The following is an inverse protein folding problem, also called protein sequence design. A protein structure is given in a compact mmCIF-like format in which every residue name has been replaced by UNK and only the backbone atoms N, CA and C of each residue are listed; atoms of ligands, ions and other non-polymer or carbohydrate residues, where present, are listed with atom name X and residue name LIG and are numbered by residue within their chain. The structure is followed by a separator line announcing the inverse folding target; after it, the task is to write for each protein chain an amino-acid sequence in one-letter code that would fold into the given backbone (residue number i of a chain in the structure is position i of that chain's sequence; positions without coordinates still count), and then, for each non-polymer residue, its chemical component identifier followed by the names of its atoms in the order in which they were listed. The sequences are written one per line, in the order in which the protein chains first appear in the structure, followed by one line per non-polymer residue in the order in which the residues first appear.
data_IF_777607727800
#
_entry.id   IF_777607727800
#
_cell.length_a   1.000
_cell.length_b   1.000
_cell.length_c   1.000
_cell.angle_alpha   90.00
_cell.angle_beta   90.00
_cell.angle_gamma   90.00
#
_symmetry.space_group_name_H-M   'P 1'
#
loop_
_entity.id
_entity.type
_entity.pdbx_description
1 polymer ?
#
# COMPACT_ATOMS: atom_id res chain seq x y z
N UNK A 1 37.17 55.96 35.23
CA UNK A 1 37.24 56.58 36.80
C UNK A 1 37.08 56.03 37.68
N UNK A 2 38.03 55.94 38.60
CA UNK A 2 37.98 55.89 39.88
C UNK A 2 37.87 54.89 40.74
N UNK A 3 38.03 54.24 41.77
CA UNK A 3 39.33 54.50 42.43
C UNK A 3 39.08 53.09 43.60
N UNK A 4 40.14 53.12 44.28
CA UNK A 4 40.93 53.20 45.22
C UNK A 4 40.27 53.12 46.81
N UNK A 5 41.41 52.15 47.39
CA UNK A 5 41.82 52.54 48.68
C UNK A 5 41.24 50.90 49.56
N UNK A 6 42.49 50.49 50.43
CA UNK A 6 43.00 50.49 51.58
C UNK A 6 42.15 49.97 52.64
N UNK A 7 42.35 49.13 53.92
CA UNK A 7 44.05 49.13 54.13
C UNK A 7 43.74 48.03 55.29
N UNK A 8 44.40 47.16 55.80
CA UNK A 8 45.30 46.78 57.00
C UNK A 8 44.58 46.60 58.35
N UNK A 9 44.64 45.58 59.02
CA UNK A 9 46.17 45.20 59.98
C UNK A 9 45.33 44.48 61.18
N UNK A 10 46.42 43.21 61.68
CA UNK A 10 46.88 42.95 62.74
C UNK A 10 46.21 41.77 63.53
N UNK A 11 46.99 40.71 63.45
CA UNK A 11 48.00 40.00 64.05
C UNK A 11 47.67 40.07 65.68
N UNK A 12 46.99 38.50 66.36
CA UNK A 12 47.55 38.50 67.64
C UNK A 12 47.80 37.26 67.87
N UNK A 13 49.02 36.93 68.50
CA UNK A 13 49.68 35.61 68.83
C UNK A 13 49.08 35.36 70.12
N UNK A 14 49.09 34.06 70.49
CA UNK A 14 49.01 33.26 71.96
C UNK A 14 49.16 31.61 71.83
N UNK A 15 49.71 31.76 72.26
CA UNK A 15 51.05 29.79 72.85
C UNK A 15 50.14 29.91 73.88
N UNK A 16 49.55 28.73 74.11
CA UNK A 16 49.92 28.04 75.02
C UNK A 16 49.54 26.40 74.87
N UNK A 17 50.50 25.48 75.47
CA UNK A 17 51.06 24.76 75.40
C UNK A 17 50.32 23.29 76.33
N UNK A 18 51.04 22.40 75.79
CA UNK A 18 50.92 20.80 76.15
C UNK A 18 50.09 20.18 76.29
N UNK A 19 50.29 19.09 76.01
CA UNK A 19 50.18 17.81 77.05
C UNK A 19 49.34 16.35 75.90
N UNK A 20 50.89 15.99 75.32
CA UNK A 20 49.98 14.36 75.10
C UNK A 20 49.53 13.08 75.40
N UNK A 21 49.04 12.71 74.38
CA UNK A 21 48.20 11.18 74.77
C UNK A 21 48.17 10.88 73.68
N UNK A 22 49.46 9.78 73.65
CA UNK A 22 49.86 8.83 72.77
C UNK A 22 48.50 7.92 72.48
N UNK A 23 47.08 7.97 72.00
CA UNK A 23 46.23 6.95 71.90
C UNK A 23 46.92 5.82 70.68
N UNK A 24 47.32 5.02 70.66
CA UNK A 24 47.23 3.70 69.80
C UNK A 24 46.26 3.60 69.48
N UNK A 25 45.88 4.25 68.41
CA UNK A 25 44.53 3.52 67.26
C UNK A 25 45.29 2.36 66.44
N UNK A 26 44.36 1.29 66.43
CA UNK A 26 44.75 0.79 65.55
C UNK A 26 43.88 0.77 64.40
N UNK A 27 44.73 0.69 63.20
CA UNK A 27 44.43 1.10 61.91
C UNK A 27 42.77 0.31 61.45
N UNK A 28 41.67 0.90 61.22
CA UNK A 28 40.77 0.56 61.08
C UNK A 28 40.95 0.32 59.62
N UNK A 29 40.61 -1.05 59.03
CA UNK A 29 40.81 -1.27 57.87
C UNK A 29 39.35 -0.92 56.90
N UNK A 30 39.79 -0.36 56.08
CA UNK A 30 38.17 0.50 55.43
C UNK A 30 37.26 -0.58 55.46
N UNK A 31 35.90 -0.43 55.76
CA UNK A 31 34.80 -1.07 55.43
C UNK A 31 35.11 -1.41 54.08
N UNK A 32 35.12 -3.06 53.50
CA UNK A 32 35.31 -3.70 52.42
C UNK A 32 33.60 -2.85 51.54
N UNK A 33 34.03 -2.16 50.63
CA UNK A 33 33.34 -1.32 49.97
C UNK A 33 32.36 -2.23 49.42
N UNK A 34 31.02 -2.23 49.73
CA UNK A 34 29.53 -2.79 49.60
C UNK A 34 29.39 -2.66 48.02
N UNK A 35 29.57 -3.88 47.30
CA UNK A 35 29.25 -4.10 45.84
C UNK A 35 27.71 -3.41 45.60
N UNK A 36 27.71 -2.74 45.23
CA UNK A 36 26.21 -1.94 44.66
C UNK A 36 25.41 -3.12 44.13
N UNK A 37 24.07 -3.91 44.22
CA UNK A 37 23.60 -4.78 44.04
C UNK A 37 22.61 -4.68 42.38
N UNK A 38 22.89 -5.19 41.19
CA UNK A 38 22.53 -4.55 39.94
C UNK A 38 21.49 -5.96 39.64
N UNK A 39 20.88 -5.90 38.80
CA UNK A 39 20.06 -6.61 38.10
C UNK A 39 20.81 -6.23 36.38
N UNK A 40 20.96 -7.54 35.77
CA UNK A 40 21.02 -8.30 34.89
C UNK A 40 20.39 -9.05 33.80
N UNK A 41 19.97 -8.64 32.73
CA UNK A 41 19.59 -9.28 31.14
C UNK A 41 20.29 -9.56 30.56
N UNK A 42 20.73 -11.18 29.87
CA UNK A 42 21.54 -11.22 29.03
C UNK A 42 21.01 -10.47 27.28
N UNK A 43 21.52 -9.82 26.82
CA UNK A 43 22.21 -9.76 24.95
C UNK A 43 20.95 -10.57 24.14
N UNK A 44 20.09 -10.86 24.10
CA UNK A 44 19.25 -11.92 23.24
C UNK A 44 19.39 -11.57 21.56
N UNK A 45 20.39 -12.34 20.56
CA UNK A 45 20.09 -13.10 19.62
C UNK A 45 18.98 -13.52 19.08
N UNK A 46 18.89 -12.70 18.17
CA UNK A 46 17.65 -12.95 16.68
C UNK A 46 17.33 -12.79 15.73
N UNK A 47 17.04 -13.74 14.79
CA UNK A 47 16.53 -12.92 13.67
C UNK A 47 15.33 -12.43 13.56
N UNK A 48 15.38 -11.39 12.72
CA UNK A 48 14.23 -10.24 12.89
C UNK A 48 14.42 -9.45 11.38
N UNK A 49 13.33 -9.32 11.11
CA UNK A 49 12.77 -8.30 9.92
C UNK A 49 12.30 -7.18 10.13
N UNK A 50 13.02 -5.75 10.00
CA UNK A 50 12.62 -4.71 10.44
C UNK A 50 11.43 -4.47 9.41
N UNK A 51 10.16 -3.43 10.68
CA UNK A 51 9.31 -3.12 9.26
C UNK A 51 9.00 -1.53 9.46
N UNK A 52 9.23 -1.16 8.00
CA UNK A 52 8.54 0.66 7.88
C UNK A 52 7.04 0.15 7.75
N UNK A 53 6.41 1.51 8.21
CA UNK A 53 5.28 1.98 8.57
C UNK A 53 5.09 3.03 7.62
N UNK A 54 3.78 2.97 6.96
CA UNK A 54 3.39 4.17 5.98
C UNK A 54 1.79 4.57 6.15
N UNK A 55 1.24 5.41 5.93
CA UNK A 55 -0.19 5.42 5.85
C UNK A 55 -0.69 5.25 4.16
N UNK A 56 -1.95 4.24 4.39
CA UNK A 56 -2.22 4.36 2.71
C UNK A 56 -3.06 4.63 2.43
N UNK A 57 -4.06 4.58 1.57
CA UNK A 57 -5.24 4.60 1.13
C UNK A 57 -5.73 3.71 0.39
N UNK A 58 -7.07 2.92 0.43
CA UNK A 58 -7.54 1.71 -0.24
C UNK A 58 -8.11 2.30 -1.83
N UNK A 59 -7.67 2.11 -2.86
CA UNK A 59 -8.62 2.47 -3.88
C UNK A 59 -9.19 0.56 -4.90
N UNK A 60 -9.95 0.92 -5.46
CA UNK A 60 -10.79 -0.26 -5.52
C UNK A 60 -9.68 -0.43 -7.38
N UNK A 61 -9.72 -1.46 -7.55
CA UNK A 61 -9.05 -1.92 -9.05
C UNK A 61 -9.20 -1.66 -10.43
N UNK A 62 -10.55 -1.70 -10.33
CA UNK A 62 -11.24 -1.36 -11.63
C UNK A 62 -12.63 -0.44 -10.49
N UNK A 63 -12.52 0.96 -11.80
CA UNK A 63 -13.62 1.90 -11.19
C UNK A 63 -14.44 2.37 -12.47
N UNK A 64 -15.80 1.71 -12.89
CA UNK A 64 -16.31 2.20 -14.74
C UNK A 64 -17.69 3.01 -14.01
N UNK A 65 -17.34 4.21 -14.98
CA UNK A 65 -18.70 5.16 -14.61
C UNK A 65 -19.41 4.40 -15.93
N UNK A 66 -20.31 3.86 -16.23
CA UNK A 66 -21.77 3.31 -16.78
C UNK A 66 -22.68 4.31 -17.15
N UNK A 67 -21.91 5.18 -18.12
CA UNK A 67 -22.76 5.97 -19.15
C UNK A 67 -24.13 5.29 -19.73
N UNK A 68 -24.90 6.27 -20.51
CA UNK A 68 -25.31 5.71 -21.53
C UNK A 68 -24.42 6.16 -23.07
N UNK A 69 -24.99 5.08 -24.12
CA UNK A 69 -24.88 4.99 -25.42
C UNK A 69 -25.31 5.68 -26.47
N UNK A 70 -26.33 5.23 -26.31
CA UNK A 70 -27.62 5.71 -27.43
C UNK A 70 -28.63 6.54 -26.58
N UNK A 71 -29.47 7.23 -27.10
CA UNK A 71 -30.08 7.91 -26.40
C UNK A 71 -31.98 7.37 -26.58
N UNK A 72 -32.54 7.94 -25.40
CA UNK A 72 -33.98 7.65 -25.16
C UNK A 72 -34.49 7.43 -24.12
N UNK A 73 -35.14 7.00 -24.02
CA UNK A 73 -36.61 7.03 -22.30
C UNK A 73 -36.03 6.07 -21.63
N UNK A 74 -35.69 6.22 -20.16
CA UNK A 74 -34.91 4.91 -19.43
C UNK A 74 -36.86 3.97 -18.81
N UNK A 75 -36.41 3.14 -19.92
CA UNK A 75 -37.93 2.12 -19.18
C UNK A 75 -37.78 1.13 -18.14
N UNK A 76 -36.85 0.71 -17.70
CA UNK A 76 -36.39 -0.20 -16.63
C UNK A 76 -35.34 -0.20 -15.85
N UNK A 77 -34.72 -0.70 -14.69
CA UNK A 77 -33.99 -0.58 -13.79
C UNK A 77 -33.95 -1.89 -13.54
N UNK A 78 -32.97 -2.76 -13.51
CA UNK A 78 -32.93 -4.24 -13.12
C UNK A 78 -31.80 -4.30 -11.52
N UNK A 79 -31.16 -3.58 -10.91
CA UNK A 79 -31.10 -3.48 -9.87
C UNK A 79 -31.39 -3.14 -8.70
N UNK A 80 -30.46 -3.09 -7.40
CA UNK A 80 -30.97 -2.55 -6.18
C UNK A 80 -29.59 -1.82 -5.60
N UNK A 81 -29.95 -0.46 -5.44
CA UNK A 81 -28.85 0.63 -4.80
C UNK A 81 -27.97 -0.21 -4.26
N UNK A 82 -26.29 0.03 -4.28
CA UNK A 82 -25.49 -0.64 -3.11
C UNK A 82 -25.60 -2.69 -3.64
N UNK A 83 -26.04 -3.00 -4.16
CA UNK A 83 -25.93 -4.41 -4.73
C UNK A 83 -24.87 -4.77 -5.22
N UNK A 84 -24.43 -6.15 -5.47
CA UNK A 84 -23.33 -7.10 -5.64
C UNK A 84 -23.70 -7.24 -7.01
N UNK A 85 -23.02 -6.74 -8.36
CA UNK A 85 -23.57 -7.53 -9.56
C UNK A 85 -22.16 -8.13 -10.47
N UNK A 86 -22.47 -8.91 -11.41
CA UNK A 86 -21.70 -9.71 -12.09
C UNK A 86 -21.65 -9.08 -13.48
N UNK A 87 -20.26 -9.18 -14.23
CA UNK A 87 -19.68 -8.68 -15.27
C UNK A 87 -21.40 -9.24 -16.35
N UNK A 88 -21.79 -8.79 -17.49
CA UNK A 88 -22.97 -8.91 -18.19
C UNK A 88 -24.70 -8.86 -17.25
N UNK A 89 -24.68 -8.54 -16.15
CA UNK A 89 -25.63 -8.79 -15.64
C UNK A 89 -26.61 -7.62 -16.18
N UNK A 90 -27.52 -7.54 -16.44
CA UNK A 90 -28.93 -6.25 -17.22
C UNK A 90 -28.79 -4.97 -15.85
N UNK A 91 -29.04 -4.09 -16.42
CA UNK A 91 -28.73 -2.96 -15.38
C UNK A 91 -30.19 -2.15 -15.59
N UNK A 92 -29.73 -1.72 -17.03
CA UNK A 92 -31.02 -0.94 -17.35
C UNK A 92 -31.73 -0.98 -19.04
N UNK A 93 -32.57 -0.58 -18.94
CA UNK A 93 -33.83 -1.04 -20.68
C UNK A 93 -33.64 0.41 -21.02
N UNK A 94 -32.41 0.75 -21.86
CA UNK A 94 -33.64 2.01 -22.59
C UNK A 94 -34.88 1.89 -23.50
N UNK A 95 -35.88 2.19 -23.94
CA UNK A 95 -36.74 2.21 -25.18
C UNK A 95 -36.54 1.26 -26.24
N UNK A 96 -36.25 0.25 -26.27
CA UNK A 96 -35.63 -0.33 -27.51
C UNK A 96 -36.44 -0.55 -28.86
N UNK A 97 -37.97 0.40 -28.68
CA UNK A 97 -38.98 0.80 -30.12
C UNK A 97 -38.21 1.15 -31.34
N UNK A 98 -37.52 2.30 -31.30
CA UNK A 98 -37.13 3.40 -31.97
C UNK A 98 -35.82 1.83 -32.85
N UNK A 99 -35.22 1.30 -31.84
CA UNK A 99 -33.80 1.05 -32.54
C UNK A 99 -34.37 -0.55 -33.24
N UNK A 100 -35.28 -1.20 -32.77
CA UNK A 100 -36.06 -2.53 -33.45
C UNK A 100 -36.63 -1.79 -34.58
N UNK A 101 -37.30 -0.81 -34.84
CA UNK A 101 -37.27 -0.60 -36.35
C UNK A 101 -36.82 0.04 -36.85
N UNK A 102 -35.20 0.33 -36.65
CA UNK A 102 -34.44 0.40 -37.32
C UNK A 102 -33.77 -0.43 -37.98
N UNK A 103 -33.20 -1.27 -36.68
CA UNK A 103 -32.53 -2.85 -36.98
C UNK A 103 -33.47 -3.61 -38.28
N UNK A 104 -34.88 -3.97 -37.94
CA UNK A 104 -35.82 -4.31 -39.15
C UNK A 104 -35.71 -3.48 -40.36
N UNK A 105 -35.79 -2.63 -40.74
CA UNK A 105 -35.57 -1.49 -41.80
C UNK A 105 -34.33 -1.86 -42.55
N UNK A 106 -33.17 -1.87 -41.85
CA UNK A 106 -31.83 -2.17 -42.22
C UNK A 106 -31.55 -3.50 -42.54
N UNK A 107 -32.29 -4.45 -41.96
CA UNK A 107 -32.98 -5.72 -42.66
C UNK A 107 -33.19 -6.22 -43.63
N UNK A 108 -34.37 -5.68 -44.09
CA UNK A 108 -34.88 -4.92 -45.31
C UNK A 108 -33.77 -4.67 -46.59
N UNK A 109 -33.33 -3.63 -45.69
CA UNK A 109 -32.46 -3.27 -47.19
C UNK A 109 -31.49 -4.10 -47.81
N UNK A 110 -30.68 -4.73 -46.60
CA UNK A 110 -29.43 -5.73 -46.71
C UNK A 110 -30.50 -7.00 -47.65
N UNK A 111 -31.35 -7.39 -47.62
CA UNK A 111 -32.10 -8.43 -48.03
C UNK A 111 -32.57 -7.80 -49.30
N UNK A 112 -32.74 -6.92 -49.81
CA UNK A 112 -32.99 -6.23 -51.12
C UNK A 112 -31.24 -6.03 -51.87
N UNK A 113 -30.54 -5.68 -51.04
CA UNK A 113 -29.04 -5.64 -51.65
C UNK A 113 -28.41 -7.30 -51.79
N UNK A 114 -28.55 -8.08 -51.17
CA UNK A 114 -28.48 -9.35 -51.58
C UNK A 114 -29.07 -9.98 -53.10
N UNK A 115 -30.47 -9.75 -52.79
CA UNK A 115 -31.21 -10.03 -54.06
C UNK A 115 -30.59 -9.56 -55.32
N UNK A 116 -30.27 -8.56 -55.13
CA UNK A 116 -30.02 -7.51 -56.68
C UNK A 116 -28.21 -8.32 -56.71
N UNK A 117 -27.35 -8.45 -55.79
CA UNK A 117 -26.06 -8.84 -55.91
C UNK A 117 -25.84 -10.46 -56.62
N UNK A 118 -27.00 -11.19 -56.16
CA UNK A 118 -27.47 -12.84 -56.56
C UNK A 118 -27.66 -12.62 -58.09
N UNK A 119 -28.45 -11.58 -58.68
CA UNK A 119 -28.78 -11.26 -59.45
C UNK A 119 -27.57 -10.80 -60.38
N UNK A 120 -27.18 -9.74 -60.03
CA UNK A 120 -25.66 -9.10 -60.69
C UNK A 120 -24.89 -10.79 -60.90
N UNK A 121 -24.31 -11.62 -60.52
CA UNK A 121 -24.03 -12.80 -60.18
C UNK A 121 -24.20 -13.83 -61.36
N UNK A 122 -25.60 -14.16 -61.08
CA UNK A 122 -26.24 -14.85 -62.05
C UNK A 122 -25.88 -14.28 -63.32
N UNK A 123 -25.90 -12.97 -63.49
CA UNK A 123 -25.96 -12.38 -64.73
C UNK A 123 -24.37 -12.65 -65.25
N UNK A 124 -23.53 -12.20 -64.45
CA UNK A 124 -21.94 -12.06 -64.96
C UNK A 124 -21.60 -13.45 -65.19
N UNK A 125 -21.97 -14.51 -64.34
CA UNK A 125 -21.99 -16.17 -64.62
C UNK A 125 -22.16 -16.01 -66.08
N UNK A 126 -23.36 -16.32 -67.11
CA UNK A 126 -24.20 -16.24 -67.67
C UNK A 126 -23.40 -15.44 -68.88
N UNK A 127 -22.91 -14.17 -68.97
CA UNK A 127 -22.24 -13.26 -69.67
C UNK A 127 -20.70 -14.32 -69.73
N UNK A 128 -19.87 -14.83 -68.65
CA UNK A 128 -18.65 -14.84 -68.75
C UNK A 128 -19.01 -16.48 -70.16
N UNK A 129 -19.85 -17.16 -69.98
CA UNK A 129 -20.18 -18.91 -70.53
C UNK A 129 -19.99 -18.33 -72.00
N UNK A 130 -21.13 -17.16 -72.03
CA UNK A 130 -20.98 -16.69 -73.73
C UNK A 130 -20.48 -15.71 -74.36
N UNK A 131 -19.46 -15.09 -73.51
CA UNK A 131 -17.82 -14.81 -73.89
C UNK A 131 -16.72 -15.81 -74.04
N UNK A 132 -16.84 -17.23 -73.68
CA UNK A 132 -16.19 -17.85 -73.73
C UNK A 132 -16.34 -18.55 -75.22
N UNK A 133 -17.53 -18.66 -75.76
CA UNK A 133 -18.17 -19.06 -77.00
C UNK A 133 -18.36 -18.11 -78.24
N UNK A 134 -17.48 -16.99 -77.85
CA UNK A 134 -17.17 -15.68 -78.52
C UNK A 134 -18.74 -15.15 -79.09
N UNK A 135 -19.86 -14.96 -78.87
CA UNK A 135 -20.85 -14.71 -78.80
C UNK A 135 -21.02 -13.06 -78.97
N UNK A 136 -20.67 -12.59 -77.75
CA UNK A 136 -21.08 -11.29 -76.98
C UNK A 136 -19.73 -10.25 -77.40
N UNK A 137 -20.03 -8.72 -77.16
CA UNK A 137 -19.22 -7.84 -77.53
C UNK A 137 -18.88 -7.17 -76.35
N UNK A 138 -17.15 -7.40 -76.29
CA UNK A 138 -16.39 -6.81 -75.20
C UNK A 138 -17.06 -5.61 -73.88
N UNK A 139 -17.84 -5.00 -74.88
CA UNK A 139 -18.74 -3.72 -74.08
C UNK A 139 -19.42 -4.26 -73.17
N UNK A 140 -20.48 -5.36 -73.52
CA UNK A 140 -21.37 -6.07 -72.39
C UNK A 140 -20.46 -6.73 -71.90
N UNK A 141 -19.83 -7.81 -71.34
CA UNK A 141 -18.97 -8.27 -70.60
C UNK A 141 -18.84 -7.19 -69.68
N UNK A 142 -17.77 -5.88 -69.64
CA UNK A 142 -17.56 -4.93 -69.22
C UNK A 142 -18.67 -4.04 -68.68
N UNK A 143 -19.64 -3.93 -68.78
CA UNK A 143 -20.98 -3.40 -68.17
C UNK A 143 -21.57 -4.11 -67.15
N UNK A 144 -21.88 -5.87 -67.74
CA UNK A 144 -22.15 -6.97 -66.53
C UNK A 144 -20.90 -6.99 -65.02
N UNK A 145 -19.57 -6.95 -65.11
CA UNK A 145 -18.83 -7.09 -64.64
C UNK A 145 -19.00 -5.73 -63.71
N UNK A 146 -18.83 -4.43 -64.45
CA UNK A 146 -19.64 -3.58 -63.13
C UNK A 146 -20.60 -3.49 -62.82
N UNK A 147 -21.72 -3.69 -63.39
CA UNK A 147 -23.07 -4.32 -62.47
C UNK A 147 -22.76 -5.26 -61.39
N UNK A 148 -22.15 -6.06 -61.51
CA UNK A 148 -21.93 -7.14 -59.94
C UNK A 148 -21.11 -6.09 -58.91
N UNK A 149 -19.82 -5.38 -59.90
CA UNK A 149 -19.08 -4.49 -58.76
C UNK A 149 -19.73 -3.39 -58.05
N UNK A 150 -20.88 -2.97 -58.64
CA UNK A 150 -21.56 -1.97 -58.25
C UNK A 150 -23.01 -2.64 -57.24
N UNK A 151 -23.41 -3.80 -57.04
CA UNK A 151 -24.23 -4.97 -56.33
C UNK A 151 -23.37 -5.41 -55.27
N UNK A 152 -22.11 -5.72 -55.40
CA UNK A 152 -21.11 -5.88 -54.30
C UNK A 152 -20.95 -5.05 -53.11
N UNK A 153 -20.77 -3.46 -53.81
CA UNK A 153 -20.53 -2.03 -53.28
C UNK A 153 -21.77 -2.33 -51.97
N UNK A 154 -22.64 -2.16 -52.84
CA UNK A 154 -24.42 -1.85 -52.44
C UNK A 154 -24.58 -2.85 -51.24
N UNK A 155 -23.78 -3.93 -51.44
CA UNK A 155 -24.59 -5.03 -50.73
C UNK A 155 -23.74 -5.16 -48.79
N UNK A 156 -21.64 -4.54 -49.36
CA UNK A 156 -21.14 -4.01 -48.17
C UNK A 156 -21.91 -2.82 -47.10
N UNK A 157 -22.62 -2.01 -48.07
CA UNK A 157 -22.96 -0.56 -47.70
C UNK A 157 -23.78 -1.24 -46.67
N UNK A 158 -25.28 -1.74 -47.36
CA UNK A 158 -26.55 -2.25 -46.52
C UNK A 158 -26.18 -3.46 -45.35
N UNK A 159 -24.75 -4.25 -45.66
CA UNK A 159 -24.32 -5.44 -44.45
C UNK A 159 -24.02 -4.16 -43.16
N UNK A 160 -23.28 -3.05 -43.50
CA UNK A 160 -22.54 -1.95 -42.56
C UNK A 160 -23.79 -1.42 -41.64
N UNK A 161 -24.46 -0.96 -42.50
CA UNK A 161 -26.13 -0.39 -42.01
C UNK A 161 -26.65 -1.22 -41.13
N UNK A 162 -27.16 -2.73 -41.41
CA UNK A 162 -27.62 -3.81 -40.47
C UNK A 162 -26.54 -3.49 -39.29
N UNK A 163 -25.25 -4.02 -39.13
CA UNK A 163 -24.74 -3.64 -38.55
C UNK A 163 -24.81 -3.18 -37.36
N UNK A 164 -24.58 -1.88 -38.02
CA UNK A 164 -24.78 -0.75 -37.05
C UNK A 164 -26.05 -0.28 -36.41
N UNK A 165 -26.97 -0.79 -36.87
CA UNK A 165 -28.43 -0.85 -36.16
C UNK A 165 -28.35 -2.10 -35.37
N UNK A 166 -28.16 -3.00 -35.52
CA UNK A 166 -28.16 -3.90 -34.36
C UNK A 166 -27.12 -4.04 -33.11
N UNK A 167 -26.03 -3.20 -33.61
CA UNK A 167 -25.39 -2.70 -32.55
C UNK A 167 -25.89 -0.99 -31.40
N UNK A 168 -26.54 -0.57 -32.19
CA UNK A 168 -27.26 0.66 -31.28
C UNK A 168 -28.59 0.04 -31.18
N UNK A 169 -29.18 -1.13 -31.34
CA UNK A 169 -30.44 -2.07 -30.37
C UNK A 169 -29.24 -2.68 -29.27
N UNK A 170 -28.49 -2.96 -29.26
CA UNK A 170 -27.44 -3.44 -27.94
C UNK A 170 -27.21 -2.67 -27.49
N UNK A 171 -27.50 -1.77 -27.34
CA UNK A 171 -26.35 -0.55 -26.41
C UNK A 171 -27.94 -0.01 -26.06
N UNK A 172 -29.38 -0.25 -25.85
CA UNK A 172 -30.20 -0.15 -25.34
C UNK A 172 -30.17 -0.93 -24.17
N UNK A 173 -29.80 -2.24 -24.07
CA UNK A 173 -29.60 -2.79 -22.82
C UNK A 173 -28.66 -2.57 -22.16
N UNK A 174 -28.41 -2.07 -21.30
CA UNK A 174 -26.95 -1.76 -20.36
C UNK A 174 -26.83 -2.89 -19.32
N UNK A 175 -25.15 -3.60 -19.70
CA UNK A 175 -25.14 -4.35 -18.88
C UNK A 175 -23.75 -4.31 -17.75
N UNK A 176 -23.67 -4.54 -16.94
CA UNK A 176 -22.33 -4.22 -16.41
C UNK A 176 -21.51 -5.04 -17.21
N UNK A 177 -20.33 -3.64 -17.07
CA UNK A 177 -18.90 -4.25 -17.90
C UNK A 177 -18.06 -4.89 -16.75
N UNK A 178 -18.08 -4.66 -15.73
CA UNK A 178 -17.35 -5.41 -14.57
C UNK A 178 -18.34 -6.02 -13.62
N UNK A 179 -17.32 -7.19 -12.97
CA UNK A 179 -17.92 -7.48 -11.77
C UNK A 179 -17.64 -6.91 -10.58
N UNK A 180 -18.60 -6.29 -9.58
CA UNK A 180 -18.23 -5.54 -8.39
C UNK A 180 -19.62 -4.87 -7.65
N UNK A 181 -19.38 -4.29 -6.87
CA UNK A 181 -20.43 -3.50 -6.51
C UNK A 181 -20.89 -1.84 -6.90
N UNK A 182 -21.88 -2.07 -7.18
CA UNK A 182 -23.19 -0.86 -7.78
C UNK A 182 -23.16 0.49 -6.92
N UNK A 183 -23.51 1.63 -7.17
CA UNK A 183 -23.82 2.65 -6.53
C UNK A 183 -25.09 2.42 -6.64
N UNK A 184 -25.98 3.99 -6.50
CA UNK A 184 -26.98 4.44 -6.32
C UNK A 184 -27.63 4.14 -8.08
N UNK A 185 -28.37 4.12 -8.60
CA UNK A 185 -29.44 5.25 -9.77
C UNK A 185 -28.92 6.26 -9.46
N UNK A 186 -28.70 7.00 -10.51
CA UNK A 186 -28.82 8.59 -10.79
C UNK A 186 -29.78 9.54 -11.64
N UNK A 187 -29.90 8.21 -12.55
CA UNK A 187 -32.04 8.47 -13.44
C UNK A 187 -32.51 7.93 -13.11
N UNK A 188 -34.10 8.00 -13.04
CA UNK A 188 -35.12 7.08 -12.55
C UNK A 188 -36.19 7.37 -13.61
N UNK A 189 -36.46 5.98 -13.78
CA UNK A 189 -37.57 5.15 -15.18
C UNK A 189 -38.60 6.66 -15.38
N UNK A 190 -38.70 6.85 -16.66
CA UNK A 190 -39.05 7.59 -17.67
C UNK A 190 -38.42 9.02 -18.14
N UNK A 191 -37.64 9.35 -17.45
CA UNK A 191 -36.69 10.07 -17.88
C UNK A 191 -35.86 9.71 -19.07
N UNK A 192 -35.84 10.84 -20.12
CA UNK A 192 -34.64 10.82 -21.31
C UNK A 192 -33.42 11.19 -20.72
N UNK A 193 -32.60 10.36 -21.54
CA UNK A 193 -31.19 10.12 -21.67
C UNK A 193 -30.45 10.15 -22.71
N UNK A 194 -29.36 10.81 -22.57
CA UNK A 194 -28.81 11.53 -23.83
C UNK A 194 -27.08 10.10 -23.49
N UNK A 195 -27.28 9.81 -25.01
CA UNK A 195 -26.26 8.74 -25.52
C UNK A 195 -24.80 9.36 -25.53
N UNK A 196 -23.96 8.35 -25.93
CA UNK A 196 -22.31 8.82 -26.28
C UNK A 196 -21.93 9.67 -27.95
N UNK A 197 -23.01 10.23 -28.28
CA UNK A 197 -23.69 10.59 -29.76
C UNK A 197 -23.59 12.13 -29.30
N UNK A 198 -23.87 12.44 -27.97
CA UNK A 198 -23.50 13.99 -27.91
C UNK A 198 -22.62 13.84 -26.75
N UNK A 199 -22.35 15.71 -26.76
CA UNK A 199 -21.28 16.18 -26.00
C UNK A 199 -21.11 15.64 -24.72
N UNK A 200 -22.35 15.43 -23.93
CA UNK A 200 -22.24 14.49 -22.82
C UNK A 200 -23.14 13.82 -22.10
N UNK A 201 -22.68 12.64 -22.37
CA UNK A 201 -23.31 11.26 -22.18
C UNK A 201 -24.02 11.20 -20.79
N UNK A 202 -25.51 10.86 -20.90
CA UNK A 202 -25.93 10.40 -18.99
C UNK A 202 -25.21 9.52 -18.37
N UNK A 203 -24.34 9.79 -16.80
CA UNK A 203 -24.11 9.31 -16.29
C UNK A 203 -25.33 8.37 -15.59
N UNK A 204 -25.20 6.61 -15.40
CA UNK A 204 -26.46 6.22 -14.73
C UNK A 204 -25.52 5.23 -13.98
N UNK A 205 -25.02 5.06 -13.48
CA UNK A 205 -24.23 4.42 -12.17
C UNK A 205 -22.57 4.10 -12.28
N UNK A 206 -21.95 3.73 -10.92
CA UNK A 206 -20.98 3.83 -11.04
C UNK A 206 -20.70 2.20 -10.27
N UNK A 207 -20.00 1.45 -11.04
CA UNK A 207 -19.39 -0.20 -10.34
C UNK A 207 -18.04 0.04 -9.78
N UNK A 208 -17.59 -0.29 -9.17
CA UNK A 208 -16.47 -0.75 -8.42
C UNK A 208 -15.76 -1.89 -8.02
N UNK A 209 -14.85 -2.13 -8.17
CA UNK A 209 -14.27 -3.80 -7.86
C UNK A 209 -13.90 -3.83 -6.24
N UNK A 210 -13.98 -4.92 -5.74
CA UNK A 210 -14.10 -4.91 -4.15
C UNK A 210 -12.89 -6.06 -4.22
N UNK A 211 -12.88 -7.09 -4.84
CA UNK A 211 -11.84 -8.29 -4.28
C UNK A 211 -10.95 -8.84 -5.66
N UNK A 212 -10.19 -8.60 -5.72
CA UNK A 212 -8.69 -7.58 -4.92
C UNK A 212 -8.98 -6.12 -4.68
N UNK A 213 -8.41 -5.47 -3.74
CA UNK A 213 -8.39 -4.39 -3.47
C UNK A 213 -6.83 -3.85 -3.66
N UNK A 214 -6.82 -2.52 -4.17
CA UNK A 214 -5.21 -1.94 -3.78
C UNK A 214 -5.31 -0.96 -2.67
N UNK A 215 -3.84 -0.94 -2.06
CA UNK A 215 -3.83 -0.15 -1.11
C UNK A 215 -2.48 1.23 -1.40
N UNK A 216 -2.79 2.49 -2.33
CA UNK A 216 -1.53 3.27 -2.25
C UNK A 216 -0.95 3.80 -1.14
N UNK A 217 0.24 4.16 -1.02
CA UNK A 217 0.95 4.50 -0.07
C UNK A 217 2.40 5.60 -0.46
N UNK A 218 2.51 6.44 0.07
CA UNK A 218 3.84 7.19 -0.07
C UNK A 218 4.89 6.92 0.74
N UNK A 219 6.12 7.01 0.80
CA UNK A 219 7.31 6.03 1.07
C UNK A 219 8.39 7.73 0.68
N UNK A 220 9.30 8.68 1.48
CA UNK A 220 10.03 9.44 1.69
C UNK A 220 11.37 8.90 0.70
N UNK A 221 11.81 9.99 0.20
CA UNK A 221 13.03 9.63 -0.62
C UNK A 221 14.39 8.61 0.38
N UNK A 222 14.04 8.92 1.49
CA UNK A 222 15.04 7.95 2.45
C UNK A 222 15.03 7.02 2.40
N UNK A 223 14.14 6.46 2.82
CA UNK A 223 12.88 5.10 2.62
C UNK A 223 13.16 4.58 1.07
N UNK A 224 12.72 5.21 0.42
CA UNK A 224 13.28 4.71 -1.55
C UNK A 224 15.01 4.33 -1.82
N UNK A 225 15.78 5.26 -1.47
CA UNK A 225 17.26 4.95 -1.12
C UNK A 225 17.30 3.91 -0.13
N UNK A 226 16.95 3.96 1.01
CA UNK A 226 17.49 2.66 1.73
C UNK A 226 17.14 1.63 0.78
N UNK A 227 15.59 1.31 0.69
CA UNK A 227 16.09 0.06 -0.07
C UNK A 227 16.26 -0.55 -1.48
N UNK A 228 16.83 1.14 -2.29
CA UNK A 228 17.40 0.52 -3.56
C UNK A 228 19.21 0.30 -2.89
N UNK A 229 19.76 0.78 -1.76
CA UNK A 229 20.61 -0.14 -1.02
C UNK A 229 20.50 -1.34 -1.27
N UNK A 230 19.73 -1.76 -0.20
CA UNK A 230 19.14 -2.96 0.23
C UNK A 230 19.07 -4.20 -0.93
N UNK A 231 18.78 -3.47 -1.86
CA UNK A 231 18.73 -4.39 -3.48
C UNK A 231 19.79 -4.41 -3.91
N UNK A 232 20.46 -3.70 -4.28
CA UNK A 232 22.12 -3.51 -4.51
C UNK A 232 22.75 -4.63 -3.81
N UNK A 233 22.80 -4.63 -2.45
CA UNK A 233 23.52 -5.15 -1.93
C UNK A 233 23.16 -6.83 -1.17
N UNK A 234 21.71 -7.46 -2.49
CA UNK A 234 21.46 -8.60 -2.05
C UNK A 234 20.61 -8.71 -0.60
N UNK A 235 20.54 -7.61 0.43
CA UNK A 235 20.00 -8.07 1.57
C UNK A 235 18.06 -8.13 1.36
N UNK A 236 17.70 -7.09 0.47
CA UNK A 236 16.15 -7.35 0.59
C UNK A 236 16.01 -7.22 -1.59
N UNK A 237 15.09 -8.02 -1.70
CA UNK A 237 14.46 -8.23 -3.32
C UNK A 237 14.14 -6.72 -3.66
N UNK A 238 13.95 -5.85 -5.03
CA UNK A 238 13.74 -4.98 -5.25
C UNK A 238 12.08 -5.07 -5.15
N UNK A 239 11.00 -4.15 -4.82
CA UNK A 239 9.76 -4.25 -4.61
C UNK A 239 9.17 -4.13 -6.54
N UNK A 240 10.32 -3.59 -7.23
CA UNK A 240 10.01 -3.42 -8.93
C UNK A 240 10.15 -4.63 -9.15
N UNK A 241 10.53 -5.38 -9.39
CA UNK A 241 10.98 -6.87 -9.84
C UNK A 241 10.25 -8.05 -8.70
N UNK A 242 10.41 -7.87 -7.50
CA UNK A 242 9.60 -9.23 -6.69
C UNK A 242 8.46 -8.44 -5.52
N UNK A 243 7.41 -8.98 -5.88
CA UNK A 243 6.46 -8.79 -5.14
C UNK A 243 6.90 -8.91 -3.23
N UNK A 244 7.35 -8.03 -2.79
CA UNK A 244 7.37 -8.41 -1.37
C UNK A 244 6.21 -8.16 -0.50
N UNK A 245 6.45 -8.67 0.98
CA UNK A 245 4.96 -9.27 1.52
C UNK A 245 4.97 -7.70 1.75
N UNK A 246 3.75 -7.46 2.34
CA UNK A 246 3.18 -5.96 2.62
C UNK A 246 1.73 -5.96 3.96
N UNK A 247 1.42 -5.83 4.83
CA UNK A 247 0.56 -5.84 5.86
C UNK A 247 0.25 -5.01 6.24
N UNK A 248 -1.43 -4.73 6.43
CA UNK A 248 -2.00 -3.73 6.33
C UNK A 248 -3.28 -4.05 7.37
N UNK A 249 -3.49 -2.79 8.46
CA UNK A 249 -3.72 -2.93 9.63
C UNK A 249 -5.15 -1.61 8.99
N UNK A 250 -6.14 -1.61 9.26
CA UNK A 250 -7.75 -0.68 9.62
C UNK A 250 -7.51 0.07 10.77
N UNK A 251 -8.05 1.35 10.61
CA UNK A 251 -8.36 2.34 11.42
C UNK A 251 -8.71 1.77 13.21
N UNK A 252 -9.36 0.71 13.02
CA UNK A 252 -9.88 0.18 14.62
C UNK A 252 -9.45 -1.03 14.89
N UNK A 253 -8.15 -1.53 14.40
CA UNK A 253 -7.42 -2.45 14.21
C UNK A 253 -6.30 -2.85 15.23
N UNK A 254 -5.91 -3.18 15.95
CA UNK A 254 -4.93 -3.28 16.88
C UNK A 254 -3.68 -4.06 16.38
N UNK A 255 -3.78 -4.79 15.91
CA UNK A 255 -2.61 -5.42 14.88
C UNK A 255 -2.96 -5.54 13.13
N UNK A 256 -1.74 -5.67 12.61
CA UNK A 256 -1.62 -6.15 10.77
C UNK A 256 -1.87 -7.22 10.38
N UNK A 257 -3.51 -7.09 10.36
CA UNK A 257 -4.28 -8.15 10.41
C UNK A 257 -4.23 -8.86 8.71
N UNK A 258 -4.27 -8.15 7.94
CA UNK A 258 -4.32 -8.38 6.49
C UNK A 258 -3.01 -8.32 5.65
N UNK A 259 -3.08 -9.54 5.31
CA UNK A 259 -1.76 -9.55 4.25
C UNK A 259 -2.00 -9.30 2.77
N UNK A 260 -1.06 -9.06 2.14
CA UNK A 260 -1.01 -8.47 1.03
C UNK A 260 0.89 -8.39 0.22
N UNK A 261 0.70 -8.02 -0.78
CA UNK A 261 1.93 -8.36 -1.71
C UNK A 261 2.25 -6.54 -2.39
N UNK A 262 3.61 -5.90 -2.65
CA UNK A 262 3.61 -5.05 -3.59
C UNK A 262 3.26 -5.62 -4.73
N UNK A 263 2.94 -4.75 -6.27
CA UNK A 263 2.49 -4.71 -6.49
C UNK A 263 3.20 -3.79 -7.96
N UNK A 264 3.27 -2.75 -7.76
CA UNK A 264 4.05 -1.81 -8.19
C UNK A 264 4.59 -0.43 -7.48
N UNK A 265 5.88 0.15 -7.89
CA UNK A 265 6.21 1.59 -7.42
C UNK A 265 6.83 2.27 -8.40
N UNK A 266 6.42 3.64 -8.32
CA UNK A 266 6.34 4.79 -9.35
C UNK A 266 7.78 4.84 -9.75
N UNK A 267 7.55 5.40 -11.32
CA UNK A 267 8.82 5.51 -11.82
C UNK A 267 9.69 6.80 -11.38
N UNK A 268 8.56 7.48 -11.03
CA UNK A 268 9.44 8.98 -10.49
C UNK A 268 8.89 9.35 -9.02
N UNK A 269 9.75 10.32 -8.19
CA UNK A 269 9.31 11.22 -6.71
C UNK A 269 8.74 12.19 -7.80
N UNK A 270 7.39 12.31 -6.76
CA UNK A 270 6.93 13.71 -6.69
C UNK A 270 7.77 14.37 -6.74
N UNK A 271 7.70 15.43 -7.65
CA UNK A 271 8.65 16.84 -6.86
C UNK A 271 8.41 17.65 -5.57
N UNK A 272 6.93 18.20 -5.36
CA UNK A 272 6.19 18.82 -4.37
C UNK A 272 6.35 18.35 -3.19
N UNK A 273 6.27 16.70 -2.86
CA UNK A 273 5.94 16.20 -1.85
C UNK A 273 7.86 15.64 -1.33
N UNK A 274 8.47 14.88 -2.38
CA UNK A 274 9.72 14.28 -2.34
C UNK A 274 9.44 12.92 -2.10
N UNK A 275 8.19 12.38 -2.16
CA UNK A 275 7.69 11.07 -1.90
C UNK A 275 8.00 10.23 -3.20
N UNK A 276 7.67 8.85 -3.28
CA UNK A 276 7.26 7.49 -3.75
C UNK A 276 6.16 6.87 -4.40
N UNK A 277 5.36 6.98 -4.62
CA UNK A 277 4.26 6.17 -4.62
C UNK A 277 4.39 4.52 -4.72
N UNK A 278 4.06 3.72 -3.63
CA UNK A 278 3.71 2.44 -3.68
C UNK A 278 2.53 2.16 -3.83
N UNK A 279 2.20 0.61 -4.47
CA UNK A 279 1.05 0.04 -3.96
C UNK A 279 0.91 -1.38 -3.93
N UNK A 280 0.16 -1.79 -3.28
CA UNK A 280 0.05 -2.92 -2.66
C UNK A 280 -1.13 -4.08 -3.12
N UNK A 281 -1.52 -4.91 -3.29
CA UNK A 281 -2.94 -5.71 -3.69
C UNK A 281 -3.02 -6.52 -2.63
N UNK A 282 -4.37 -6.69 -1.86
CA UNK A 282 -4.62 -7.02 -0.99
C UNK A 282 -5.86 -8.44 -1.42
N UNK A 283 -6.06 -9.75 -0.99
CA UNK A 283 -7.30 -10.12 -1.03
C UNK A 283 -8.70 -9.72 -0.15
N UNK A 284 -9.30 -9.49 -0.55
CA UNK A 284 -10.63 -8.56 0.22
C UNK A 284 -12.20 -10.03 0.02
N UNK A 285 -12.11 -10.82 0.35
CA UNK A 285 -12.83 -12.17 -0.33
C UNK A 285 -14.34 -11.83 1.15
N UNK A 286 -14.36 -11.32 2.29
CA UNK A 286 -14.90 -10.78 3.03
C UNK A 286 -15.47 -9.57 2.98
N UNK A 287 -15.15 -8.43 2.09
CA UNK A 287 -15.78 -7.31 1.56
C UNK A 287 -15.58 -6.11 2.90
N UNK A 288 -14.79 -6.29 3.86
CA UNK A 288 -14.07 -5.67 4.81
C UNK A 288 -13.62 -4.25 4.14
N UNK A 289 -12.39 -4.84 3.20
CA UNK A 289 -11.57 -3.65 2.83
C UNK A 289 -12.79 -2.52 2.49
N UNK A 290 -12.90 -1.38 2.04
CA UNK A 290 -13.58 -0.42 1.08
C UNK A 290 -13.03 0.76 0.23
N UNK A 291 -12.86 0.58 -0.46
CA UNK A 291 -12.32 2.10 -1.60
C UNK A 291 -12.56 2.75 -1.03
N UNK A 292 -11.47 3.71 -0.54
CA UNK A 292 -10.89 5.31 -0.04
C UNK A 292 -10.79 5.27 1.45
N UNK A 293 -10.98 4.02 2.22
CA UNK A 293 -10.54 3.95 3.00
C UNK A 293 -8.63 4.35 3.86
N UNK A 294 -8.78 4.91 5.01
CA UNK A 294 -7.29 4.45 5.15
C UNK A 294 -6.95 3.84 6.28
N UNK A 295 -5.67 3.11 5.50
CA UNK A 295 -5.06 2.08 6.30
C UNK A 295 -3.65 2.50 6.79
N UNK A 296 -3.33 2.20 7.88
CA UNK A 296 -1.57 2.01 8.41
C UNK A 296 -1.16 0.28 7.16
N UNK A 297 -0.26 0.70 6.64
CA UNK A 297 0.96 -0.73 5.81
C UNK A 297 1.79 -0.60 6.26
N UNK A 298 2.61 -1.53 6.68
CA UNK A 298 3.62 -1.76 6.75
C UNK A 298 4.42 -2.81 5.45
N UNK A 299 5.78 -2.40 5.54
CA UNK A 299 6.94 -3.27 4.58
C UNK A 299 7.76 -3.60 4.94
N UNK A 300 8.55 -4.73 4.56
CA UNK A 300 9.61 -5.40 5.44
C UNK A 300 10.90 -4.20 5.16
N UNK A 301 11.50 -3.49 6.03
CA UNK A 301 11.79 -2.80 5.75
C UNK A 301 13.78 -3.04 5.49
N UNK A 302 13.68 -4.33 6.26
CA UNK A 302 15.09 -4.99 6.25
C UNK A 302 15.10 -6.19 5.38
N UNK A 303 15.88 -6.85 5.15
CA UNK A 303 16.22 -8.33 5.04
C UNK A 303 16.31 -9.18 6.34
N UNK A 304 15.85 -10.53 6.38
CA UNK A 304 16.36 -10.95 7.37
C UNK A 304 18.01 -10.92 7.99
N UNK A 305 17.92 -10.59 9.14
CA UNK A 305 19.46 -10.29 10.10
C UNK A 305 19.50 -10.63 11.15
N UNK A 306 20.67 -10.92 11.68
CA UNK A 306 20.65 -11.22 13.53
C UNK A 306 20.84 -10.17 14.29
N UNK A 307 19.85 -9.93 14.89
CA UNK A 307 19.78 -8.64 15.70
C UNK A 307 20.09 -9.07 16.68
N UNK A 308 20.77 -7.74 17.36
CA UNK A 308 20.70 -8.12 19.37
C UNK A 308 19.91 -7.24 19.80
N UNK A 309 19.19 -7.70 20.68
CA UNK A 309 18.38 -7.01 21.52
C UNK A 309 18.16 -6.69 23.16
N UNK A 310 17.51 -6.04 23.77
CA UNK A 310 18.27 -5.97 24.38
C UNK A 310 16.30 -4.67 25.66
N UNK A 311 16.01 -5.28 26.85
CA UNK A 311 15.67 -4.40 27.11
C UNK A 311 15.59 -2.88 27.11
N UNK A 312 14.38 -1.92 26.74
CA UNK A 312 14.68 -0.60 26.25
C UNK A 312 14.77 0.30 27.52
N UNK A 313 14.79 -0.32 28.96
CA UNK A 313 14.78 0.18 29.92
C UNK A 313 16.48 0.00 30.42
N UNK A 314 17.12 -0.97 29.64
CA UNK A 314 18.83 -0.55 29.84
C UNK A 314 19.78 0.46 29.47
N UNK A 315 18.62 1.13 28.54
CA UNK A 315 19.42 2.40 27.51
C UNK A 315 19.79 3.11 29.01
N UNK A 316 20.84 3.59 28.19
CA UNK A 316 20.98 5.28 29.34
C UNK A 316 21.35 6.17 28.19
N UNK A 317 20.59 7.39 28.39
CA UNK A 317 20.79 8.71 27.64
C UNK A 317 21.44 9.54 28.19
N UNK A 318 22.75 9.64 27.46
CA UNK A 318 23.59 10.85 28.34
C UNK A 318 23.92 12.25 26.89
N UNK A 319 23.22 13.18 27.49
CA UNK A 319 22.96 14.12 26.40
C UNK A 319 22.47 13.45 24.85
N UNK A 320 23.34 13.52 23.94
CA UNK A 320 22.89 13.02 21.98
C UNK A 320 23.19 11.45 22.23
N UNK A 321 24.15 11.26 23.01
CA UNK A 321 24.52 9.19 22.76
C UNK A 321 23.58 8.24 23.72
N UNK A 322 23.59 7.49 23.07
CA UNK A 322 22.66 6.26 24.05
C UNK A 322 24.25 5.53 24.44
N UNK A 323 24.15 4.67 25.61
CA UNK A 323 24.71 3.97 26.17
C UNK A 323 24.10 2.84 26.69
N UNK A 324 24.85 1.66 27.35
CA UNK A 324 24.36 0.77 28.26
C UNK A 324 25.42 0.12 28.99
N UNK A 325 25.22 -0.32 29.91
CA UNK A 325 26.04 -1.16 31.08
C UNK A 325 26.41 -1.80 30.88
N UNK A 326 27.69 -2.64 30.49
CA UNK A 326 28.14 -4.16 29.95
C UNK A 326 28.39 -4.50 31.77
N UNK A 327 28.25 -6.12 32.20
CA UNK A 327 28.69 -6.64 33.24
C UNK A 327 29.60 -7.57 32.76
N UNK A 328 30.92 -7.18 32.76
CA UNK A 328 32.06 -7.97 32.21
C UNK A 328 32.08 -9.44 33.30
N UNK A 329 32.81 -10.41 33.29
CA UNK A 329 32.81 -11.60 33.69
C UNK A 329 34.12 -11.58 35.13
N UNK A 330 34.48 -10.63 35.43
CA UNK A 330 34.70 -10.18 36.26
C UNK A 330 34.11 -9.34 37.32
N UNK A 331 33.00 -9.38 36.98
CA UNK A 331 31.75 -8.25 37.44
C UNK A 331 32.06 -6.81 37.50
N UNK A 332 33.15 -6.39 37.12
CA UNK A 332 33.67 -4.95 36.44
C UNK A 332 32.40 -4.58 35.57
N UNK A 333 31.96 -3.05 35.43
CA UNK A 333 30.63 -2.50 34.42
C UNK A 333 31.44 -1.41 33.31
N UNK A 334 31.23 -1.62 32.45
CA UNK A 334 31.70 -0.86 31.24
C UNK A 334 30.73 -0.47 30.75
N UNK A 335 30.96 1.31 30.45
CA UNK A 335 30.18 1.95 29.80
C UNK A 335 30.19 2.48 28.65
N UNK A 336 29.50 1.92 27.65
CA UNK A 336 30.20 1.41 25.94
C UNK A 336 28.81 2.18 25.10
N UNK A 337 28.91 2.91 24.54
CA UNK A 337 28.14 3.58 23.33
C UNK A 337 27.50 2.63 22.68
N UNK A 338 26.16 2.97 22.04
CA UNK A 338 25.61 1.51 21.40
C UNK A 338 24.78 2.94 20.49
N UNK A 339 24.69 2.19 19.31
CA UNK A 339 23.84 2.45 17.88
C UNK A 339 22.41 2.07 17.97
N UNK A 340 21.13 2.46 18.48
CA UNK A 340 19.91 2.04 18.47
C UNK A 340 19.64 1.99 17.28
N UNK A 341 18.64 0.64 17.45
CA UNK A 341 18.11 0.28 16.22
C UNK A 341 16.12 0.61 16.35
N UNK A 342 15.33 0.12 15.57
CA UNK A 342 14.07 -0.08 16.34
C UNK A 342 13.50 -0.58 17.67
N UNK A 343 12.36 -1.04 17.74
CA UNK A 343 11.20 -1.46 18.80
C UNK A 343 11.04 -2.51 18.18
N UNK A 344 11.31 -4.33 18.31
CA UNK A 344 11.17 -5.12 18.20
C UNK A 344 10.33 -5.82 19.61
N UNK A 345 9.17 -6.24 19.30
CA UNK A 345 8.55 -7.41 20.34
C UNK A 345 8.76 -6.80 21.73
N UNK A 346 8.99 -5.33 22.33
CA UNK A 346 9.07 -4.10 23.49
C UNK A 346 10.35 -4.34 23.71
N UNK A 347 11.25 -5.11 22.94
CA UNK A 347 13.00 -5.14 23.22
C UNK A 347 13.52 -4.34 21.88
N UNK A 348 14.50 -3.53 22.29
CA UNK A 348 15.23 -2.58 21.53
C UNK A 348 16.16 -2.84 20.82
N UNK A 349 16.94 -2.75 19.93
CA UNK A 349 17.51 -3.25 18.60
C UNK A 349 18.58 -2.60 18.64
N UNK A 350 19.76 -2.97 19.02
CA UNK A 350 21.06 -2.43 19.16
C UNK A 350 21.56 -3.06 17.98
N UNK A 351 22.38 -1.96 16.93
CA UNK A 351 22.94 -2.10 15.34
C UNK A 351 24.66 -1.83 15.86
N UNK A 352 25.19 -1.48 16.61
CA UNK A 352 26.18 -1.35 17.59
C UNK A 352 26.87 -1.60 18.54
N UNK A 353 28.00 -1.97 19.19
CA UNK A 353 28.54 -2.01 20.32
C UNK A 353 28.14 -2.85 21.37
N UNK A 354 27.62 -3.80 21.17
CA UNK A 354 27.08 -5.08 22.19
C UNK A 354 27.21 -5.91 21.11
N UNK A 355 27.34 -7.23 22.33
CA UNK A 355 27.04 -8.34 21.07
C UNK A 355 26.09 -9.23 21.79
N UNK A 356 25.70 -10.51 20.83
CA UNK A 356 25.12 -11.44 21.76
C UNK A 356 25.50 -12.38 23.28
N UNK A 357 24.38 -12.75 24.27
CA UNK A 357 25.03 -13.36 25.36
C UNK A 357 25.67 -12.41 26.60
N UNK A 358 26.36 -11.17 26.32
CA UNK A 358 26.66 -9.96 27.27
C UNK A 358 25.93 -9.77 28.10
N UNK A 359 25.88 -9.60 29.53
CA UNK A 359 24.69 -9.27 30.61
C UNK A 359 24.98 -7.54 30.61
N UNK A 360 23.76 -7.15 30.22
CA UNK A 360 23.26 -5.68 30.58
C UNK A 360 22.73 -5.52 31.71
N UNK A 361 23.10 -4.37 32.80
CA UNK A 361 21.87 -3.44 33.22
C UNK A 361 20.51 -3.22 33.02
N UNK A 362 19.93 -3.58 33.55
CA UNK A 362 18.53 -3.18 33.08
C UNK A 362 17.89 -2.95 34.96
N UNK A 363 18.00 -3.20 35.70
CA UNK A 363 18.08 -2.38 36.90
C UNK A 363 19.42 -1.55 38.32
N UNK A 364 18.95 -0.71 38.91
CA UNK A 364 20.35 -0.33 39.67
C UNK A 364 21.05 0.87 38.64
N UNK A 365 20.78 1.05 37.67
CA UNK A 365 21.49 2.20 36.50
C UNK A 365 22.38 2.89 37.53
N UNK A 366 21.65 3.58 38.60
CA UNK A 366 21.99 5.24 39.20
C UNK A 366 23.37 4.83 40.33
N UNK A 367 23.28 3.84 40.76
CA UNK A 367 24.51 2.99 41.53
C UNK A 367 25.32 2.54 40.91
N UNK A 368 25.61 2.55 39.66
CA UNK A 368 26.62 1.99 39.00
C UNK A 368 27.71 3.19 38.38
N UNK A 369 28.65 3.41 38.55
CA UNK A 369 29.41 3.91 37.80
C UNK A 369 30.36 3.35 36.82
N UNK A 370 31.30 3.57 36.04
CA UNK A 370 31.78 2.77 34.89
C UNK A 370 33.26 2.82 35.47
N UNK A 371 33.73 1.00 35.61
CA UNK A 371 34.84 0.72 36.21
C UNK A 371 34.44 0.08 37.49
N UNK A 372 33.04 0.01 38.06
CA UNK A 372 32.86 -0.05 39.47
C UNK A 372 32.64 -1.18 39.29
N UNK A 373 33.40 -2.34 40.30
CA UNK A 373 32.13 -3.75 40.70
C UNK A 373 31.50 -3.82 41.04
N UNK A 374 30.91 -4.30 40.88
CA UNK A 374 28.82 -5.06 40.84
C UNK A 374 29.08 -6.59 41.98
N UNK A 375 27.64 -6.46 42.09
CA UNK A 375 27.13 -7.83 42.20
C UNK A 375 25.80 -8.03 41.60
N UNK A 376 25.72 -8.81 40.04
CA UNK A 376 25.19 -8.61 39.21
C UNK A 376 24.26 -9.99 39.35
N UNK A 377 22.92 -9.62 39.79
CA UNK A 377 21.86 -10.86 39.79
C UNK A 377 21.09 -10.91 38.42
N UNK A 378 20.68 -11.53 38.31
CA UNK A 378 19.55 -12.28 36.96
C UNK A 378 18.42 -11.59 37.30
N UNK A 379 18.14 -10.64 36.56
CA UNK A 379 16.42 -9.73 36.25
C UNK A 379 15.49 -11.17 35.88
N UNK A 380 14.82 -11.64 36.83
CA UNK A 380 13.81 -12.60 36.69
C UNK A 380 12.25 -12.38 36.28
N UNK A 381 12.57 -10.80 36.11
CA UNK A 381 11.22 -10.47 35.74
C UNK A 381 11.27 -10.92 34.14
N UNK A 382 10.47 -12.01 34.10
CA UNK A 382 10.30 -12.29 32.86
C UNK A 382 10.09 -10.98 31.09
N UNK A 383 10.61 -10.90 30.37
CA UNK A 383 10.31 -10.09 29.23
C UNK A 383 9.30 -10.76 28.35
N UNK A 384 8.17 -10.48 29.36
CA UNK A 384 6.64 -10.67 28.39
C UNK A 384 6.36 -9.72 28.54
N UNK A 385 5.82 -9.09 27.45
CA UNK A 385 5.40 -7.88 26.84
C UNK A 385 3.96 -7.54 27.27
N UNK A 386 3.36 -8.33 28.09
CA UNK A 386 1.81 -8.27 28.69
C UNK A 386 1.99 -7.14 29.67
N UNK A 387 1.34 -5.90 29.17
CA UNK A 387 1.23 -4.84 29.86
C UNK A 387 0.05 -5.19 30.75
N UNK A 388 -0.08 -4.70 32.06
CA UNK A 388 -1.41 -5.17 33.06
C UNK A 388 -2.47 -4.59 32.66
N UNK A 389 -3.69 -5.07 33.20
CA UNK A 389 -4.82 -4.75 33.07
C UNK A 389 -4.75 -3.27 33.98
N UNK A 390 -5.05 -2.07 33.60
CA UNK A 390 -4.98 -1.23 33.82
C UNK A 390 -6.44 -1.24 35.01
N UNK A 391 -6.33 -1.63 36.13
CA UNK A 391 -7.37 -1.59 37.06
C UNK A 391 -8.50 -0.57 37.06
N UNK A 392 -9.45 -0.68 36.23
CA UNK A 392 -10.17 0.34 36.39
C UNK A 392 -11.34 0.33 38.19
N UNK A 393 -11.28 1.12 38.80
CA UNK A 393 -11.50 1.63 39.88
C UNK A 393 -12.54 2.03 39.48
N UNK A 394 -14.03 1.01 39.83
CA UNK A 394 -15.63 1.99 39.98
C UNK A 394 -15.40 3.15 40.74
N UNK A 395 -15.97 4.14 40.63
CA UNK A 395 -16.97 5.04 41.07
C UNK A 395 -17.96 5.30 40.14
#
# INVERSE_FOLDING_TARGET
VNGIIRTITRLSLLVVGGVGLAGCGKPTTPPAAVKPVVFVTPAIGKKIVEWDEYTGRLAAIDKVDVAARVSGTLESVHFTDGQFVKAGDLLFVIDPRPYEAKFERAGGDLQQADAKLKLAQLNDKRTVKLAADKVIAQEEIDSRRNELLQAQAAYQSAQADYDEAKLNLSFTRVTAPISGRISRKLVTEGNLITGSDASNPTLLTTIVSLDPIYCYFEADERAYLKYQRLAREGKRPSSRTTANPVELQLADEDTFSHKGKMNFVENALDEQTSTIQGRAVFPNADLQLTPGMFARVRLAGSGEYEAVLVPDQAIITDQSNKFVNVVKPDGTVDYRKVTLGPIYEGLRVIREGLETGEKVVTRGLQRVRPGATVDARPDETKGDGSVPPSDKKAS
#
